data_IF_856598314196
#
_entry.id   IF_856598314196
#
_cell.length_a   1.000
_cell.length_b   1.000
_cell.length_c   1.000
_cell.angle_alpha   90.00
_cell.angle_beta   90.00
_cell.angle_gamma   90.00
#
_symmetry.space_group_name_H-M   'P 1'
#
loop_
_entity.id
_entity.type
_entity.pdbx_description
1 polymer ?
#
# COMPACT_ATOMS: atom_id res chain seq x y z
N UNK A 1 31.73 6.90 -6.48
CA UNK A 1 32.26 5.63 -6.35
C UNK A 1 31.06 4.44 -5.62
N UNK A 2 29.53 4.86 -5.54
CA UNK A 2 28.86 4.00 -4.83
C UNK A 2 27.92 2.88 -5.40
N UNK A 3 27.48 3.45 -6.64
CA UNK A 3 26.44 2.84 -7.67
C UNK A 3 26.23 1.42 -8.08
N UNK A 4 27.53 1.07 -8.77
CA UNK A 4 27.71 -0.26 -9.23
C UNK A 4 28.10 -0.84 -7.92
N UNK A 5 28.92 -0.87 -6.69
CA UNK A 5 29.14 -1.69 -5.89
C UNK A 5 27.86 -2.00 -5.08
N UNK A 6 26.80 -1.03 -5.22
CA UNK A 6 25.94 -1.04 -4.27
C UNK A 6 24.30 -2.35 -5.30
N UNK A 7 24.78 -2.13 -6.79
CA UNK A 7 24.05 -2.64 -7.61
C UNK A 7 24.47 -4.41 -7.64
N UNK A 8 25.76 -4.42 -7.84
CA UNK A 8 26.24 -6.08 -7.02
C UNK A 8 26.43 -6.30 -5.73
N UNK A 9 26.20 -5.76 -5.00
CA UNK A 9 25.90 -5.98 -3.45
C UNK A 9 24.20 -6.49 -3.35
N UNK A 10 23.59 -5.77 -3.84
CA UNK A 10 21.87 -6.00 -4.61
C UNK A 10 21.52 -7.37 -5.09
N UNK A 11 22.27 -7.56 -6.23
CA UNK A 11 22.39 -8.82 -7.00
C UNK A 11 22.64 -9.91 -5.84
N UNK A 12 23.90 -10.08 -5.84
CA UNK A 12 24.02 -11.03 -4.70
C UNK A 12 23.34 -11.05 -3.41
N UNK A 13 22.94 -10.20 -2.96
CA UNK A 13 21.97 -10.17 -1.97
C UNK A 13 20.42 -11.20 -2.73
N UNK A 14 20.29 -10.49 -3.67
CA UNK A 14 19.15 -11.14 -4.57
C UNK A 14 18.86 -12.51 -4.65
N UNK A 15 20.56 -13.02 -4.85
CA UNK A 15 20.41 -14.57 -4.89
C UNK A 15 20.46 -15.35 -3.77
N UNK A 16 21.27 -14.80 -2.46
CA UNK A 16 20.83 -15.05 -1.40
C UNK A 16 19.69 -15.02 -0.43
N UNK A 17 18.65 -14.02 -0.67
CA UNK A 17 17.71 -14.10 -0.13
C UNK A 17 16.83 -13.35 -1.25
N UNK A 18 15.69 -14.29 -1.58
CA UNK A 18 14.88 -14.13 -2.83
C UNK A 18 13.48 -13.49 -1.56
N UNK A 19 12.97 -12.68 -2.73
CA UNK A 19 11.44 -11.97 -2.10
C UNK A 19 10.63 -13.44 -1.83
N UNK A 20 10.15 -13.88 -0.47
CA UNK A 20 9.28 -14.21 -0.38
C UNK A 20 8.67 -13.56 0.77
N UNK A 21 7.55 -13.78 1.42
CA UNK A 21 6.39 -13.31 2.25
C UNK A 21 6.82 -13.58 3.49
N UNK A 22 7.48 -14.61 4.35
CA UNK A 22 8.03 -14.98 5.09
C UNK A 22 9.31 -15.82 4.70
N UNK A 23 10.12 -14.99 5.81
CA UNK A 23 11.79 -14.84 5.99
C UNK A 23 12.42 -14.99 7.07
N UNK A 24 12.93 -16.70 7.30
CA UNK A 24 13.46 -16.57 8.56
C UNK A 24 15.46 -16.14 8.16
N UNK A 25 15.50 -15.53 9.40
CA UNK A 25 16.95 -15.58 9.77
C UNK A 25 17.64 -16.17 9.91
N UNK A 26 18.59 -17.03 9.05
CA UNK A 26 19.45 -18.16 9.43
C UNK A 26 21.27 -17.19 9.50
N UNK A 27 22.19 -18.44 9.74
CA UNK A 27 23.61 -17.68 9.52
C UNK A 27 23.91 -17.31 8.21
N UNK A 28 23.07 -17.81 7.45
CA UNK A 28 23.41 -17.09 5.76
C UNK A 28 23.34 -16.14 5.64
N UNK A 29 22.62 -15.44 6.33
CA UNK A 29 21.56 -14.25 5.74
C UNK A 29 22.15 -12.97 7.16
N UNK A 30 22.81 -13.14 8.16
CA UNK A 30 23.07 -12.72 9.18
C UNK A 30 24.43 -12.34 9.20
N UNK A 31 24.70 -10.69 9.21
CA UNK A 31 26.10 -10.08 9.48
C UNK A 31 26.34 -9.28 10.57
N UNK A 32 27.86 -9.72 11.24
CA UNK A 32 27.93 -9.11 12.14
C UNK A 32 29.17 -8.12 12.59
N UNK A 33 28.99 -7.13 12.89
CA UNK A 33 30.80 -5.90 12.41
C UNK A 33 30.48 -5.53 13.87
N UNK A 34 31.43 -5.08 14.16
CA UNK A 34 32.06 -3.85 15.28
C UNK A 34 31.38 -2.55 15.42
N UNK A 35 30.78 -2.06 16.11
CA UNK A 35 30.72 -1.08 16.18
C UNK A 35 31.37 0.39 16.62
N UNK A 36 31.08 1.36 16.05
CA UNK A 36 32.16 2.22 16.77
C UNK A 36 32.60 1.74 18.22
N UNK A 37 32.04 1.74 19.13
CA UNK A 37 32.24 1.86 20.26
C UNK A 37 32.55 0.30 20.69
N UNK A 38 32.58 -0.96 19.59
CA UNK A 38 33.44 -1.86 19.60
C UNK A 38 34.81 -2.01 19.22
N UNK A 39 35.08 -0.85 18.34
CA UNK A 39 36.59 -0.86 17.89
C UNK A 39 37.11 0.17 18.94
N UNK A 40 36.44 0.80 19.54
CA UNK A 40 37.00 1.71 20.42
C UNK A 40 37.23 0.72 21.83
N UNK A 41 36.46 0.07 22.06
CA UNK A 41 36.45 -1.46 22.97
C UNK A 41 37.93 -2.54 22.65
N UNK A 42 38.27 -2.70 21.58
CA UNK A 42 39.04 -3.39 20.95
C UNK A 42 40.51 -2.84 20.90
N UNK A 43 39.97 -1.43 20.66
CA UNK A 43 41.61 -0.52 21.14
C UNK A 43 42.03 -0.55 22.26
N UNK A 44 41.23 -0.17 23.06
CA UNK A 44 41.53 -0.07 24.42
C UNK A 44 41.88 -1.54 25.00
N UNK A 45 41.40 -2.78 24.65
CA UNK A 45 41.91 -3.82 25.08
C UNK A 45 43.47 -3.95 24.48
N UNK A 46 43.79 -4.27 23.53
CA UNK A 46 45.17 -3.95 22.79
C UNK A 46 46.05 -3.03 23.15
N UNK A 47 45.91 -1.75 23.60
CA UNK A 47 46.83 -1.35 24.80
C UNK A 47 47.06 -1.81 26.30
N UNK A 48 45.68 -2.15 26.97
CA UNK A 48 45.62 -2.58 28.21
C UNK A 48 46.71 -4.10 28.23
N UNK A 49 46.51 -4.34 27.05
CA UNK A 49 47.24 -5.84 26.97
C UNK A 49 49.26 -5.50 26.86
N UNK A 50 49.37 -4.35 25.30
CA UNK A 50 50.49 -3.85 25.59
C UNK A 50 51.27 -3.24 26.94
N UNK A 51 50.17 -2.71 27.45
CA UNK A 51 50.83 -2.31 29.32
C UNK A 51 50.91 -3.59 30.12
N UNK A 52 50.47 -4.10 30.23
CA UNK A 52 50.08 -5.61 31.10
C UNK A 52 51.29 -6.59 30.65
N UNK A 53 51.87 -6.26 29.46
CA UNK A 53 53.34 -6.83 28.90
C UNK A 53 53.96 -5.79 29.32
N UNK A 54 54.61 -4.78 29.03
CA UNK A 54 55.44 -3.82 29.57
C UNK A 54 56.03 -3.76 30.93
N UNK A 55 54.57 -3.96 31.73
CA UNK A 55 54.79 -3.90 33.30
C UNK A 55 54.51 -5.32 33.58
N UNK A 56 55.11 -5.90 33.37
CA UNK A 56 54.79 -7.70 33.55
C UNK A 56 53.43 -7.85 34.55
N UNK A 57 52.31 -6.89 34.40
CA UNK A 57 50.97 -6.95 35.59
C UNK A 57 50.17 -8.07 35.41
N UNK A 58 50.31 -8.61 36.28
CA UNK A 58 49.57 -9.93 36.31
C UNK A 58 48.21 -9.82 36.56
N UNK A 59 47.82 -8.98 37.06
CA UNK A 59 46.41 -8.40 37.56
C UNK A 59 45.52 -7.95 36.02
N UNK A 60 46.70 -6.40 35.54
CA UNK A 60 45.95 -6.45 33.94
C UNK A 60 46.40 -7.69 32.77
N UNK A 61 46.85 -8.31 32.84
CA UNK A 61 46.37 -9.61 31.83
C UNK A 61 45.07 -10.43 32.33
N UNK A 62 44.89 -10.42 33.92
CA UNK A 62 43.65 -11.11 34.12
C UNK A 62 42.63 -10.25 34.36
N UNK A 63 42.47 -9.15 34.12
CA UNK A 63 41.29 -8.42 33.65
C UNK A 63 40.74 -7.75 32.07
N UNK A 64 42.55 -8.17 31.63
CA UNK A 64 42.10 -7.81 29.99
C UNK A 64 41.61 -9.53 28.65
N UNK A 65 42.29 -10.52 29.69
CA UNK A 65 41.31 -11.31 29.12
C UNK A 65 39.83 -11.80 29.63
N UNK A 66 39.77 -11.18 30.81
CA UNK A 66 38.30 -11.53 31.15
C UNK A 66 37.38 -10.60 30.08
N UNK A 67 37.32 -9.38 30.02
CA UNK A 67 36.98 -8.33 28.81
C UNK A 67 37.36 -9.37 27.30
N UNK A 68 38.09 -9.33 27.39
CA UNK A 68 38.04 -10.21 25.61
C UNK A 68 37.53 -11.40 25.81
N UNK A 69 37.52 -12.26 27.09
CA UNK A 69 36.18 -13.22 26.96
C UNK A 69 35.22 -12.75 26.93
N UNK A 70 34.59 -11.81 27.48
CA UNK A 70 33.42 -10.68 27.57
C UNK A 70 32.89 -10.51 25.87
N UNK A 71 33.79 -9.81 25.46
CA UNK A 71 33.44 -9.71 23.99
C UNK A 71 33.09 -10.85 23.26
N UNK A 72 34.13 -11.98 23.20
CA UNK A 72 33.90 -13.15 22.69
C UNK A 72 32.11 -13.64 22.75
N UNK A 73 32.11 -13.67 24.29
CA UNK A 73 30.69 -14.21 24.67
C UNK A 73 29.91 -12.87 23.82
N UNK A 74 30.12 -12.20 23.90
CA UNK A 74 28.53 -10.74 23.21
C UNK A 74 28.76 -11.21 21.77
N UNK A 75 29.95 -11.68 20.67
CA UNK A 75 29.62 -11.90 19.61
C UNK A 75 28.33 -12.88 19.10
N UNK A 76 28.58 -14.31 20.47
CA UNK A 76 27.43 -15.29 20.22
C UNK A 76 26.15 -14.84 20.91
N UNK A 77 25.86 -13.81 21.74
CA UNK A 77 24.57 -13.36 22.12
C UNK A 77 24.34 -12.26 21.08
N UNK A 78 24.98 -11.56 20.42
CA UNK A 78 24.42 -10.75 19.54
C UNK A 78 24.04 -11.58 17.84
N UNK A 79 24.42 -12.57 17.42
CA UNK A 79 24.42 -13.92 16.89
C UNK A 79 22.82 -14.08 17.19
N UNK A 80 22.79 -14.55 18.32
CA UNK A 80 21.80 -15.46 18.71
C UNK A 80 20.68 -14.80 19.06
N UNK A 81 20.69 -13.48 19.08
CA UNK A 81 19.59 -12.52 19.14
C UNK A 81 18.80 -11.87 18.43
N UNK A 82 19.84 -12.72 17.14
CA UNK A 82 19.26 -12.22 15.32
C UNK A 82 18.61 -13.52 15.00
N UNK A 83 18.77 -14.62 15.34
CA UNK A 83 19.21 -15.82 14.94
C UNK A 83 17.87 -16.51 15.01
N UNK A 84 17.14 -16.99 13.92
CA UNK A 84 15.70 -17.74 14.40
C UNK A 84 14.72 -16.97 14.47
N UNK A 85 14.58 -15.50 14.17
CA UNK A 85 13.61 -14.47 14.24
C UNK A 85 13.33 -15.11 12.72
N UNK A 86 11.69 -14.86 12.98
CA UNK A 86 10.52 -14.94 11.43
C UNK A 86 9.68 -13.53 11.45
N UNK A 87 10.18 -12.92 9.91
CA UNK A 87 9.69 -12.05 9.35
C UNK A 87 8.46 -12.47 8.35
N UNK A 88 7.43 -11.69 8.61
CA UNK A 88 6.42 -12.04 7.63
C UNK A 88 5.82 -10.95 7.43
N UNK A 89 5.19 -10.69 5.95
CA UNK A 89 4.71 -10.06 5.41
C UNK A 89 3.24 -9.57 5.64
N UNK A 90 2.73 -8.97 6.46
CA UNK A 90 1.59 -8.23 6.86
C UNK A 90 1.11 -7.73 5.53
N UNK A 91 -0.28 -7.18 5.63
CA UNK A 91 -1.36 -6.90 4.82
C UNK A 91 -0.86 -5.49 4.40
N UNK A 92 -0.93 -4.52 3.50
CA UNK A 92 -1.51 -3.21 3.35
C UNK A 92 -2.45 -2.62 2.39
N UNK A 93 -3.00 -1.79 2.93
CA UNK A 93 -4.24 -1.18 2.62
C UNK A 93 -3.57 -0.16 1.15
N UNK A 94 -4.33 -0.36 0.38
CA UNK A 94 -4.07 0.48 -1.03
C UNK A 94 -4.15 2.09 -0.21
N UNK A 95 -3.08 3.23 -0.57
CA UNK A 95 -2.85 4.80 -0.12
C UNK A 95 -2.82 5.62 -1.37
N UNK A 96 -3.49 6.96 -1.09
CA UNK A 96 -2.96 7.73 -2.19
C UNK A 96 -2.14 8.39 -1.95
N UNK A 97 -1.60 8.80 -3.14
CA UNK A 97 0.03 9.61 -3.98
C UNK A 97 -0.07 10.68 -2.63
N UNK A 98 1.14 10.64 -2.26
CA UNK A 98 1.45 11.71 -1.42
C UNK A 98 1.08 11.89 0.49
N UNK A 99 0.54 10.75 0.00
CA UNK A 99 0.47 9.74 1.71
C UNK A 99 1.37 8.54 2.17
N UNK A 100 1.40 8.47 3.51
CA UNK A 100 2.45 7.40 4.00
C UNK A 100 1.85 6.13 4.20
N UNK A 101 2.07 5.06 3.44
CA UNK A 101 1.39 3.54 3.30
C UNK A 101 2.35 3.08 4.54
N UNK A 102 1.56 2.58 5.31
CA UNK A 102 1.54 1.78 6.47
C UNK A 102 2.24 0.49 6.09
N UNK A 103 2.95 0.00 6.35
CA UNK A 103 3.51 -1.06 5.64
C UNK A 103 3.66 -2.17 7.05
N UNK A 104 2.65 -2.84 7.32
CA UNK A 104 2.83 -4.10 8.62
C UNK A 104 3.78 -5.12 8.05
N UNK A 105 4.51 -5.48 9.34
CA UNK A 105 5.84 -6.48 9.33
C UNK A 105 5.45 -7.12 10.72
N UNK A 106 5.28 -8.30 10.78
CA UNK A 106 5.04 -9.35 11.57
C UNK A 106 6.43 -10.17 12.09
N UNK A 107 6.77 -9.71 13.64
CA UNK A 107 7.80 -10.84 13.86
C UNK A 107 7.65 -11.47 14.80
N UNK A 108 8.07 -12.76 14.41
CA UNK A 108 7.48 -14.12 15.36
C UNK A 108 9.01 -14.96 15.76
N UNK A 109 8.89 -15.24 17.00
CA UNK A 109 9.91 -15.85 17.61
C UNK A 109 9.54 -17.36 17.84
N UNK A 110 10.10 -18.45 17.54
CA UNK A 110 9.42 -19.84 17.62
C UNK A 110 10.33 -20.50 19.33
N UNK A 111 11.20 -20.00 19.88
CA UNK A 111 11.69 -20.35 20.86
C UNK A 111 12.56 -19.60 21.86
N UNK A 112 13.01 -18.60 21.82
CA UNK A 112 13.94 -17.71 21.74
C UNK A 112 13.25 -15.95 22.55
N UNK A 113 13.69 -15.59 23.33
CA UNK A 113 13.54 -13.78 23.13
C UNK A 113 14.33 -13.10 22.18
N UNK A 114 14.15 -12.05 21.08
CA UNK A 114 15.00 -11.30 20.36
C UNK A 114 14.40 -9.76 20.96
N UNK A 115 15.77 -9.50 21.69
CA UNK A 115 15.67 -7.53 21.76
C UNK A 115 16.10 -6.85 21.19
N UNK A 116 15.67 -5.91 21.31
CA UNK A 116 16.22 -4.38 20.81
C UNK A 116 16.47 -4.62 19.45
N UNK A 117 15.48 -5.25 18.67
CA UNK A 117 15.01 -5.80 17.01
C UNK A 117 15.31 -4.28 16.34
N UNK A 118 15.65 -3.47 15.80
CA UNK A 118 15.58 -2.10 15.11
C UNK A 118 15.06 -2.59 13.15
N UNK A 119 14.01 -2.29 12.90
CA UNK A 119 13.75 -2.43 11.65
C UNK A 119 12.95 -1.58 10.90
N UNK A 120 13.62 -1.26 9.40
CA UNK A 120 13.30 -0.18 8.65
C UNK A 120 14.14 -0.33 7.20
N UNK A 121 13.26 1.06 6.38
CA UNK A 121 14.45 1.31 5.28
C UNK A 121 15.07 2.22 5.23
N UNK A 122 16.47 2.41 5.23
CA UNK A 122 17.64 3.61 5.08
C UNK A 122 17.19 4.13 3.94
N UNK A 123 17.08 5.68 3.88
CA UNK A 123 17.63 6.41 5.34
C UNK A 123 16.33 6.44 6.33
N UNK A 124 15.30 6.13 6.27
CA UNK A 124 14.87 6.75 6.85
C UNK A 124 14.73 5.56 8.61
N UNK A 125 14.75 6.16 9.52
CA UNK A 125 14.79 5.56 11.07
C UNK A 125 14.11 4.47 11.34
N UNK A 126 14.89 3.65 12.06
CA UNK A 126 14.63 2.50 12.19
C UNK A 126 13.36 2.23 13.52
N UNK A 127 12.53 1.52 13.80
CA UNK A 127 11.74 1.26 15.06
C UNK A 127 12.29 0.18 15.67
N UNK A 128 12.29 -0.06 16.76
CA UNK A 128 12.72 -0.38 17.77
C UNK A 128 11.36 -1.20 18.31
N UNK A 129 11.58 -2.83 18.80
CA UNK A 129 10.41 -3.55 19.02
C UNK A 129 11.62 -4.71 19.53
N UNK A 130 11.04 -5.66 21.00
CA UNK A 130 10.96 -6.70 21.22
C UNK A 130 10.10 -7.70 21.24
N UNK A 131 11.06 -8.78 20.72
CA UNK A 131 10.04 -9.96 21.19
C UNK A 131 10.23 -11.22 21.51
N UNK A 132 9.05 -11.41 22.69
CA UNK A 132 9.05 -12.77 23.53
C UNK A 132 9.33 -13.74 23.03
N UNK A 133 9.75 -14.64 23.89
CA UNK A 133 10.19 -16.17 23.53
C UNK A 133 8.64 -16.73 23.10
N UNK A 134 8.33 -17.23 21.96
CA UNK A 134 7.54 -18.28 21.34
C UNK A 134 6.34 -17.03 21.02
N UNK A 135 6.79 -15.73 20.88
CA UNK A 135 5.60 -14.50 21.08
C UNK A 135 5.86 -14.09 19.36
N UNK A 136 5.03 -13.25 19.02
CA UNK A 136 4.87 -12.23 17.91
C UNK A 136 4.67 -10.88 18.27
N UNK A 137 5.15 -9.78 17.46
CA UNK A 137 5.00 -8.39 17.41
C UNK A 137 4.26 -8.01 16.20
N UNK A 138 3.55 -7.19 15.91
CA UNK A 138 3.64 -6.52 14.93
C UNK A 138 3.55 -5.43 14.74
N UNK A 139 4.39 -4.52 13.51
CA UNK A 139 5.49 -2.94 13.26
C UNK A 139 4.77 -2.96 12.39
N UNK A 140 4.48 -1.26 12.15
CA UNK A 140 3.78 -0.37 11.54
C UNK A 140 4.85 0.38 11.06
N UNK A 141 4.87 -0.04 9.75
CA UNK A 141 6.87 1.12 9.30
C UNK A 141 5.82 1.67 7.95
N UNK A 142 6.91 3.41 8.48
CA UNK A 142 5.33 4.32 7.68
C UNK A 142 6.66 4.67 5.99
N UNK A 143 6.10 4.43 4.90
CA UNK A 143 6.58 4.90 3.64
C UNK A 143 6.22 5.97 2.92
N UNK A 144 6.98 7.21 2.40
CA UNK A 144 6.41 7.98 1.57
C UNK A 144 6.06 7.32 0.36
N UNK A 145 5.11 7.84 0.01
CA UNK A 145 4.25 7.69 -1.66
C UNK A 145 4.22 9.07 -2.32
N UNK A 146 5.12 9.08 -3.54
CA UNK A 146 5.05 10.23 -4.35
C UNK A 146 4.28 9.97 -5.92
N UNK A 147 4.25 8.90 -6.38
CA UNK A 147 3.77 8.29 -7.56
C UNK A 147 2.63 7.07 -7.31
N UNK A 148 1.46 7.01 -8.27
CA UNK A 148 0.99 5.91 -8.24
C UNK A 148 1.02 4.91 -9.09
N UNK A 149 0.62 3.43 -8.60
CA UNK A 149 1.40 2.40 -9.25
C UNK A 149 1.35 1.53 -8.11
N UNK A 150 2.09 0.55 -8.60
CA UNK A 150 2.70 -0.46 -7.46
C UNK A 150 3.95 -0.11 -7.22
N UNK A 151 3.91 0.28 -5.77
CA UNK A 151 5.24 0.86 -4.87
C UNK A 151 5.93 -0.72 -4.14
N UNK A 152 6.87 -0.95 -4.61
CA UNK A 152 7.60 -2.03 -3.71
C UNK A 152 8.35 -1.04 -2.79
N UNK A 153 8.26 -1.80 -1.46
CA UNK A 153 9.60 -0.90 -0.83
C UNK A 153 10.87 -1.45 -0.79
N UNK A 154 11.29 -2.66 -1.47
CA UNK A 154 12.64 -3.43 -1.40
C UNK A 154 12.78 -3.99 -0.27
N UNK A 155 13.68 -3.56 0.18
CA UNK A 155 14.77 -4.65 1.23
C UNK A 155 14.80 -4.13 2.25
N UNK A 156 13.95 -4.13 3.26
CA UNK A 156 13.65 -4.29 4.74
C UNK A 156 15.61 -4.46 5.73
N UNK A 157 16.08 -3.49 5.84
CA UNK A 157 16.69 -3.41 7.23
C UNK A 157 16.89 -4.27 8.46
N UNK A 158 16.81 -5.24 8.81
CA UNK A 158 16.95 -5.68 10.10
C UNK A 158 18.13 -5.79 11.40
N UNK A 159 18.52 -4.83 12.14
CA UNK A 159 19.46 -5.18 13.12
C UNK A 159 19.27 -5.30 14.57
N UNK A 160 20.17 -5.76 15.16
CA UNK A 160 20.23 -5.49 16.98
C UNK A 160 21.81 -5.33 17.25
N UNK A 161 21.53 -4.88 18.51
CA UNK A 161 23.23 -3.88 19.24
C UNK A 161 23.23 -4.65 20.28
N UNK A 162 21.98 -5.52 20.48
CA UNK A 162 22.27 -6.70 21.86
C UNK A 162 23.13 -7.54 22.06
N UNK A 163 23.63 -7.39 23.21
CA UNK A 163 23.41 -6.89 24.61
C UNK A 163 24.22 -5.93 25.01
N UNK A 164 25.31 -5.54 24.26
CA UNK A 164 26.49 -4.17 24.94
C UNK A 164 26.51 -3.28 23.85
N UNK A 165 25.90 -3.49 23.04
CA UNK A 165 25.97 -2.37 21.95
C UNK A 165 27.65 -2.24 21.05
N UNK A 166 28.40 -3.00 21.44
CA UNK A 166 29.43 -3.47 21.07
C UNK A 166 29.58 -3.92 19.21
N UNK A 167 28.52 -4.59 19.13
CA UNK A 167 28.75 -5.48 17.94
C UNK A 167 27.02 -4.91 17.51
N UNK A 168 27.00 -5.05 16.23
CA UNK A 168 25.78 -4.89 15.05
C UNK A 168 26.01 -6.38 14.59
N UNK A 169 24.35 -6.94 14.91
CA UNK A 169 24.15 -8.16 13.74
C UNK A 169 22.67 -7.41 13.25
N UNK A 170 23.12 -7.86 11.56
CA UNK A 170 21.94 -6.53 10.44
C UNK A 170 21.58 -8.45 9.39
N UNK A 171 20.86 -7.62 9.19
CA UNK A 171 20.28 -8.71 7.53
C UNK A 171 19.05 -7.83 6.69
N UNK A 172 19.61 -8.00 5.88
CA UNK A 172 18.39 -7.45 4.44
C UNK A 172 17.43 -8.55 4.31
N UNK A 173 16.56 -8.34 4.14
CA UNK A 173 15.19 -9.07 4.26
C UNK A 173 13.93 -8.29 2.71
N UNK A 174 13.77 -8.96 2.20
CA UNK A 174 12.64 -8.80 0.76
C UNK A 174 11.68 -9.60 1.00
N UNK A 175 10.56 -8.74 1.67
CA UNK A 175 9.13 -8.88 1.91
C UNK A 175 8.27 -9.43 1.22
N UNK A 176 8.59 -9.51 -0.26
CA UNK A 176 7.52 -9.55 -1.22
C UNK A 176 6.54 -8.49 -1.32
N UNK A 177 6.08 -7.56 -0.76
CA UNK A 177 5.39 -6.63 -0.40
C UNK A 177 5.07 -5.65 -1.79
N UNK A 178 4.00 -5.62 -1.86
CA UNK A 178 3.72 -4.72 -2.72
C UNK A 178 2.61 -3.39 -2.28
N UNK A 179 2.31 -1.85 -2.08
CA UNK A 179 1.17 -1.13 -2.48
C UNK A 179 1.02 -0.50 -3.31
N UNK A 180 -0.12 -0.57 -3.54
CA UNK A 180 -1.22 -0.08 -4.37
C UNK A 180 -1.53 1.54 -4.11
N UNK A 181 -0.77 2.27 -4.83
CA UNK A 181 -0.58 3.33 -4.34
C UNK A 181 -1.67 4.38 -5.82
N UNK A 182 -2.82 5.14 -5.34
CA UNK A 182 -3.86 5.50 -6.15
C UNK A 182 -2.88 7.15 -6.37
N UNK A 183 -3.86 7.73 -7.08
CA UNK A 183 -3.67 9.14 -7.88
C UNK A 183 -4.16 9.89 -6.86
N UNK A 184 -3.67 11.13 -6.77
CA UNK A 184 -3.57 11.91 -5.46
C UNK A 184 -5.06 12.47 -6.67
N UNK A 185 -6.71 12.33 -5.23
CA UNK A 185 -7.55 13.11 -5.54
C UNK A 185 -7.18 14.68 -6.27
N UNK A 186 -7.71 15.17 -7.08
CA UNK A 186 -7.71 16.98 -7.66
C UNK A 186 -8.92 17.06 -7.59
N UNK A 187 -9.36 18.18 -6.60
CA UNK A 187 -10.67 18.55 -6.93
C UNK A 187 -10.71 19.52 -8.12
N UNK A 188 -12.04 19.58 -8.66
CA UNK A 188 -12.37 20.00 -9.79
C UNK A 188 -13.53 20.03 -10.53
N UNK A 189 -14.05 20.54 -11.57
CA UNK A 189 -15.11 20.53 -12.21
C UNK A 189 -15.15 18.89 -12.95
N UNK A 190 -16.96 18.14 -12.74
CA UNK A 190 -17.16 17.36 -13.37
C UNK A 190 -16.90 16.64 -15.18
N UNK A 191 -16.39 15.94 -15.14
CA UNK A 191 -16.03 15.84 -16.44
C UNK A 191 -17.11 15.06 -17.17
N UNK A 192 -18.24 15.76 -17.39
CA UNK A 192 -19.64 15.59 -18.10
C UNK A 192 -18.88 15.52 -19.44
N UNK A 193 -18.62 14.68 -20.31
CA UNK A 193 -18.81 14.48 -21.92
C UNK A 193 -19.66 16.08 -22.14
N UNK A 194 -19.39 17.04 -22.42
CA UNK A 194 -20.16 18.16 -22.95
C UNK A 194 -19.48 17.49 -25.07
N UNK A 195 -20.84 16.70 -25.19
CA UNK A 195 -21.25 16.09 -26.44
C UNK A 195 -22.72 16.55 -26.68
N UNK A 196 -23.25 17.52 -27.44
CA UNK A 196 -24.05 18.29 -27.70
C UNK A 196 -24.71 19.87 -27.49
N UNK A 197 -24.08 20.46 -28.18
CA UNK A 197 -24.69 21.82 -28.52
C UNK A 197 -26.10 22.23 -27.61
N UNK A 198 -26.29 23.47 -26.75
CA UNK A 198 -27.25 24.05 -26.21
C UNK A 198 -28.88 23.62 -26.80
N UNK A 199 -29.11 22.76 -27.63
CA UNK A 199 -30.36 22.85 -28.40
C UNK A 199 -30.19 21.38 -28.51
N UNK A 200 -29.29 20.28 -28.04
CA UNK A 200 -29.56 19.33 -28.23
C UNK A 200 -29.42 17.92 -26.80
N UNK A 201 -30.34 18.17 -25.57
CA UNK A 201 -29.76 17.72 -24.36
C UNK A 201 -30.21 15.80 -24.36
N UNK A 202 -30.01 15.16 -25.45
CA UNK A 202 -29.73 14.09 -25.94
C UNK A 202 -28.39 12.87 -26.58
N UNK A 203 -26.98 13.10 -25.82
CA UNK A 203 -26.56 12.54 -26.49
C UNK A 203 -25.00 12.35 -25.47
N UNK A 204 -25.43 11.32 -24.53
CA UNK A 204 -24.43 10.96 -24.01
C UNK A 204 -24.81 9.86 -22.94
N UNK A 205 -26.14 9.32 -22.98
CA UNK A 205 -26.44 8.35 -22.30
C UNK A 205 -26.71 6.88 -22.56
N UNK A 206 -26.26 6.43 -21.56
CA UNK A 206 -26.09 4.89 -21.83
C UNK A 206 -27.41 4.64 -20.58
N UNK A 207 -28.39 4.17 -21.68
CA UNK A 207 -29.96 3.89 -20.74
C UNK A 207 -29.79 2.29 -20.68
N UNK A 208 -30.10 2.04 -19.22
CA UNK A 208 -30.43 0.69 -18.52
C UNK A 208 -31.34 1.23 -17.55
N UNK A 209 -33.16 1.32 -17.43
CA UNK A 209 -34.00 1.30 -17.31
C UNK A 209 -34.30 0.06 -16.08
N UNK A 210 -34.74 1.29 -15.25
CA UNK A 210 -36.48 1.05 -14.54
C UNK A 210 -36.56 1.76 -13.38
N UNK A 211 -37.63 2.72 -13.52
CA UNK A 211 -39.03 2.58 -12.83
C UNK A 211 -39.41 3.82 -12.08
N UNK A 212 -40.25 4.40 -12.54
CA UNK A 212 -41.51 5.45 -11.96
C UNK A 212 -40.72 6.91 -11.15
N UNK A 213 -42.06 7.81 -11.63
CA UNK A 213 -43.08 8.03 -11.91
C UNK A 213 -43.49 9.54 -12.25
N UNK A 214 -42.92 9.82 -13.37
CA UNK A 214 -43.66 11.23 -13.29
C UNK A 214 -44.72 11.46 -14.56
N UNK A 215 -45.62 11.85 -14.68
CA UNK A 215 -47.28 12.19 -15.39
C UNK A 215 -46.82 13.16 -16.50
N UNK A 216 -46.58 12.42 -17.46
CA UNK A 216 -46.42 13.03 -18.84
C UNK A 216 -47.47 13.52 -19.61
N UNK A 217 -48.85 12.84 -19.30
CA UNK A 217 -50.39 12.71 -20.27
C UNK A 217 -51.08 11.80 -20.49
N UNK A 218 -52.00 11.84 -20.99
CA UNK A 218 -52.74 10.89 -21.75
C UNK A 218 -52.88 10.22 -22.82
N UNK A 219 -52.63 8.92 -22.87
CA UNK A 219 -52.60 8.37 -24.12
C UNK A 219 -53.68 7.31 -24.83
N UNK A 220 -54.62 7.19 -25.97
CA UNK A 220 -55.19 6.07 -25.94
C UNK A 220 -55.07 4.60 -25.73
N UNK A 221 -56.12 4.14 -25.12
CA UNK A 221 -55.40 2.50 -24.69
C UNK A 221 -55.71 1.82 -25.32
N UNK A 222 -54.39 1.26 -26.15
CA UNK A 222 -54.08 -0.27 -26.83
C UNK A 222 -54.04 -1.47 -25.83
N UNK A 223 -54.39 -2.64 -26.69
CA UNK A 223 -54.65 -3.89 -26.32
C UNK A 223 -53.38 -4.23 -26.01
N UNK A 224 -53.10 -4.75 -24.10
CA UNK A 224 -51.68 -4.87 -23.59
C UNK A 224 -51.06 -4.00 -22.63
N UNK A 225 -52.32 -2.90 -22.75
CA UNK A 225 -51.55 -1.62 -21.45
C UNK A 225 -52.38 -2.58 -19.96
N UNK A 226 -51.78 -2.17 -18.83
CA UNK A 226 -51.74 -2.61 -17.69
C UNK A 226 -53.55 -1.41 -17.06
N UNK A 227 -54.31 -2.26 -16.56
CA UNK A 227 -55.27 -2.07 -16.49
C UNK A 227 -55.42 -1.20 -15.40
N UNK A 228 -54.35 -1.11 -14.42
CA UNK A 228 -54.44 -0.44 -13.02
C UNK A 228 -53.28 1.21 -13.71
N UNK A 229 -53.26 1.34 -15.02
CA UNK A 229 -52.61 2.79 -15.04
C UNK A 229 -54.28 3.36 -16.02
N UNK A 230 -55.36 2.90 -16.12
CA UNK A 230 -56.32 3.52 -16.54
C UNK A 230 -57.06 4.72 -15.85
N UNK A 231 -57.20 5.75 -16.47
CA UNK A 231 -57.78 6.66 -16.08
C UNK A 231 -59.36 6.59 -16.03
N UNK A 232 -59.47 5.99 -15.14
CA UNK A 232 -61.10 6.34 -14.63
C UNK A 232 -62.16 7.05 -15.34
N UNK A 233 -61.58 7.85 -14.61
CA UNK A 233 -62.07 9.61 -14.60
C UNK A 233 -62.85 10.27 -16.02
N UNK A 234 -61.60 10.10 -16.85
CA UNK A 234 -61.68 10.60 -18.22
C UNK A 234 -62.60 9.79 -19.29
N UNK A 235 -62.71 8.10 -18.91
CA UNK A 235 -63.79 7.19 -18.74
C UNK A 235 -65.12 7.44 -18.71
N UNK A 236 -65.07 7.93 -17.38
CA UNK A 236 -66.77 8.15 -16.92
C UNK A 236 -67.43 9.38 -17.68
N UNK A 237 -66.55 10.30 -18.02
CA UNK A 237 -66.76 11.55 -18.86
C UNK A 237 -67.29 11.41 -20.59
N UNK A 238 -66.92 9.78 -21.14
CA UNK A 238 -66.94 9.40 -22.24
C UNK A 238 -66.25 10.04 -23.34
N UNK A 239 -65.22 10.29 -22.49
CA UNK A 239 -63.78 10.72 -23.17
C UNK A 239 -62.60 9.38 -23.98
N UNK A 240 -63.42 8.11 -24.22
CA UNK A 240 -62.48 7.10 -24.17
C UNK A 240 -61.27 6.07 -23.62
N UNK A 241 -61.40 5.45 -23.52
CA UNK A 241 -60.29 4.60 -22.55
C UNK A 241 -59.15 5.12 -22.93
N UNK A 242 -58.70 5.74 -21.82
CA UNK A 242 -57.16 6.48 -21.79
C UNK A 242 -56.21 6.06 -20.85
N UNK A 243 -54.75 6.18 -21.13
CA UNK A 243 -54.04 5.34 -19.71
C UNK A 243 -53.21 6.81 -19.47
N UNK A 244 -53.39 6.34 -18.02
CA UNK A 244 -51.64 7.15 -17.65
C UNK A 244 -50.27 6.78 -17.88
N UNK A 245 -50.22 8.23 -19.22
CA UNK A 245 -48.78 8.10 -19.41
C UNK A 245 -47.49 8.55 -18.91
N UNK A 246 -46.31 7.73 -18.11
CA UNK A 246 -45.75 8.32 -17.08
C UNK A 246 -44.80 8.31 -17.81
N UNK A 247 -43.35 9.63 -17.87
CA UNK A 247 -42.32 9.66 -18.19
C UNK A 247 -41.49 9.19 -17.48
N UNK A 248 -40.87 7.66 -17.90
CA UNK A 248 -39.33 7.30 -17.36
C UNK A 248 -38.42 8.09 -16.66
N UNK A 249 -38.56 8.36 -15.65
CA UNK A 249 -36.95 9.42 -15.05
C UNK A 249 -36.27 8.79 -14.96
N UNK A 250 -35.50 8.92 -16.17
CA UNK A 250 -33.86 7.57 -16.38
C UNK A 250 -32.95 8.32 -15.35
N UNK A 251 -32.62 7.17 -14.57
CA UNK A 251 -31.50 7.17 -13.81
C UNK A 251 -30.00 7.76 -14.82
N UNK A 252 -30.04 9.16 -14.09
CA UNK A 252 -28.63 10.02 -15.52
C UNK A 252 -27.33 9.13 -14.74
N UNK A 253 -27.44 7.58 -16.03
CA UNK A 253 -25.77 7.29 -15.47
C UNK A 253 -24.80 7.90 -15.65
N UNK A 254 -24.09 8.64 -14.96
CA UNK A 254 -22.90 9.31 -15.32
C UNK A 254 -21.66 7.93 -15.47
N UNK A 255 -20.78 9.16 -16.90
CA UNK A 255 -20.04 8.61 -17.03
C UNK A 255 -18.70 9.62 -17.59
N UNK A 256 -18.03 8.93 -16.73
CA UNK A 256 -16.35 9.33 -16.55
C UNK A 256 -15.53 9.04 -17.43
N UNK A 257 -14.82 9.80 -18.52
CA UNK A 257 -14.66 9.66 -19.26
C UNK A 257 -13.17 10.30 -19.44
N UNK A 258 -12.08 9.76 -19.59
CA UNK A 258 -10.61 10.04 -19.61
C UNK A 258 -10.49 10.95 -20.46
N UNK A 259 -10.68 10.59 -21.97
CA UNK A 259 -10.46 11.34 -23.09
C UNK A 259 -10.87 12.59 -23.51
N UNK A 260 -12.30 13.05 -22.57
CA UNK A 260 -12.80 14.13 -22.64
C UNK A 260 -12.47 15.34 -21.97
N UNK A 261 -11.35 14.87 -20.83
CA UNK A 261 -10.91 15.73 -19.85
C UNK A 261 -9.74 16.74 -20.79
N UNK A 262 -9.09 17.78 -20.23
CA UNK A 262 -8.50 18.65 -20.68
C UNK A 262 -6.74 18.26 -19.44
N UNK A 263 -5.39 18.74 -20.00
CA UNK A 263 -4.35 18.74 -19.39
C UNK A 263 -4.08 17.23 -19.38
N UNK A 264 -2.58 17.74 -18.76
CA UNK A 264 -1.84 16.21 -18.60
C UNK A 264 -2.17 15.08 -18.06
N UNK A 265 -1.63 13.85 -18.07
CA UNK A 265 -2.04 12.38 -18.41
C UNK A 265 -2.35 12.60 -16.28
N UNK A 266 -1.64 12.61 -15.88
CA UNK A 266 -1.66 13.00 -14.13
C UNK A 266 -2.91 13.88 -13.62
N UNK A 267 -3.08 14.81 -14.23
CA UNK A 267 -4.11 15.65 -13.61
C UNK A 267 -5.30 15.05 -14.38
N UNK A 268 -5.47 14.68 -15.11
CA UNK A 268 -6.63 13.66 -15.61
C UNK A 268 -7.03 12.49 -14.96
N UNK A 269 -6.25 12.01 -14.19
CA UNK A 269 -6.35 10.65 -13.57
C UNK A 269 -6.46 10.80 -12.10
N UNK A 270 -6.23 12.15 -11.27
CA UNK A 270 -6.29 12.74 -10.42
C UNK A 270 -7.66 13.64 -9.87
N UNK A 271 -8.32 14.39 -11.33
CA UNK A 271 -9.49 14.27 -11.59
C UNK A 271 -10.56 13.66 -11.66
N UNK A 272 -10.13 12.41 -12.25
CA UNK A 272 -11.05 11.16 -12.09
C UNK A 272 -11.34 10.65 -10.82
N UNK A 273 -9.65 10.60 -10.29
CA UNK A 273 -9.80 9.97 -8.92
C UNK A 273 -10.67 10.54 -7.77
N UNK A 274 -10.83 12.04 -7.64
CA UNK A 274 -11.59 12.48 -7.03
C UNK A 274 -13.06 12.90 -7.19
N UNK A 275 -13.82 12.15 -8.66
CA UNK A 275 -14.63 11.69 -8.53
C UNK A 275 -15.87 10.68 -8.44
N UNK A 276 -14.66 9.63 -8.59
CA UNK A 276 -15.02 8.61 -8.50
C UNK A 276 -14.93 8.46 -6.98
N UNK A 277 -14.39 9.07 -5.99
CA UNK A 277 -14.62 9.53 -4.60
C UNK A 277 -15.81 9.72 -4.46
N UNK A 278 -16.26 11.06 -5.25
CA UNK A 278 -17.51 12.17 -4.55
C UNK A 278 -18.49 11.12 -4.71
N UNK A 279 -18.65 10.25 -6.15
CA UNK A 279 -19.70 9.41 -6.67
C UNK A 279 -19.93 8.41 -5.64
N UNK A 280 -19.03 7.84 -5.29
CA UNK A 280 -19.35 6.37 -4.56
C UNK A 280 -19.23 7.11 -3.27
N UNK A 281 -19.56 7.97 -2.26
CA UNK A 281 -19.68 8.68 -0.86
C UNK A 281 -21.11 8.67 -1.22
N UNK A 282 -21.81 9.63 -3.13
CA UNK A 282 -23.19 10.16 -2.78
C UNK A 282 -23.58 8.82 -3.17
N UNK A 283 -23.06 7.57 -3.35
CA UNK A 283 -24.35 6.22 -3.79
C UNK A 283 -24.77 6.39 -5.20
N UNK A 284 -24.15 7.06 -5.77
CA UNK A 284 -24.41 7.62 -7.42
C UNK A 284 -23.81 6.47 -8.25
N UNK A 285 -25.09 5.52 -9.14
CA UNK A 285 -24.37 5.01 -9.97
C UNK A 285 -23.42 5.77 -11.01
N UNK A 286 -21.95 4.76 -11.48
CA UNK A 286 -21.50 5.66 -12.95
C UNK A 286 -20.45 4.24 -13.55
N UNK A 287 -20.29 4.54 -14.60
CA UNK A 287 -19.35 4.00 -15.51
C UNK A 287 -17.72 5.21 -15.80
N UNK A 288 -16.93 4.12 -15.64
CA UNK A 288 -15.27 4.37 -16.23
C UNK A 288 -15.29 4.00 -17.75
N UNK A 289 -14.35 5.35 -18.02
CA UNK A 289 -14.19 5.14 -19.33
C UNK A 289 -12.27 5.12 -19.30
N UNK A 290 -11.39 4.35 -19.70
CA UNK A 290 -10.02 4.91 -19.82
C UNK A 290 -9.68 4.18 -21.42
N UNK A 291 -8.53 4.77 -22.08
CA UNK A 291 -8.52 4.31 -23.18
C UNK A 291 -8.25 3.00 -23.18
N UNK A 292 -7.46 1.81 -22.27
CA UNK A 292 -7.11 0.53 -22.60
C UNK A 292 -8.36 -0.24 -21.85
N UNK A 293 -9.54 0.34 -20.87
CA UNK A 293 -10.50 -0.39 -20.10
C UNK A 293 -11.49 0.61 -19.77
N UNK A 294 -12.60 -0.24 -19.95
CA UNK A 294 -13.84 0.14 -19.47
C UNK A 294 -14.68 -0.86 -18.56
N UNK A 295 -15.36 0.27 -17.38
CA UNK A 295 -15.69 -0.22 -16.42
C UNK A 295 -17.38 0.08 -16.06
N UNK A 296 -18.19 -0.79 -16.46
CA UNK A 296 -19.98 -0.70 -16.37
C UNK A 296 -20.18 0.16 -15.43
N UNK A 297 -21.62 0.20 -15.89
CA UNK A 297 -22.16 0.91 -14.66
C UNK A 297 -22.20 0.68 -13.24
N UNK A 298 -21.79 0.84 -12.49
CA UNK A 298 -22.00 0.16 -11.17
C UNK A 298 -21.70 1.10 -10.14
N UNK A 299 -22.04 0.73 -8.89
CA UNK A 299 -22.63 1.25 -7.40
C UNK A 299 -21.47 0.35 -6.30
N UNK A 300 -20.86 0.76 -5.52
CA UNK A 300 -20.73 0.30 -3.97
C UNK A 300 -19.09 0.07 -3.80
N UNK A 301 -18.45 -0.20 -2.74
CA UNK A 301 -17.04 -0.35 -2.63
C UNK A 301 -16.35 -1.03 -3.46
N UNK A 302 -16.60 -2.43 -3.95
CA UNK A 302 -15.87 -3.08 -4.81
C UNK A 302 -15.84 -2.16 -5.65
N UNK A 303 -16.58 -1.88 -6.59
CA UNK A 303 -16.28 -0.71 -7.52
C UNK A 303 -15.87 0.19 -7.60
N UNK A 304 -16.02 1.62 -6.58
CA UNK A 304 -15.00 2.17 -6.01
C UNK A 304 -13.48 1.82 -6.06
N UNK A 305 -13.20 0.47 -5.20
CA UNK A 305 -11.79 -0.28 -5.64
C UNK A 305 -11.40 -0.61 -7.18
N UNK A 306 -12.12 -1.16 -7.71
CA UNK A 306 -11.91 -1.30 -9.31
C UNK A 306 -11.45 -0.05 -9.96
N UNK A 307 -12.38 1.01 -9.95
CA UNK A 307 -12.18 2.02 -10.66
C UNK A 307 -10.85 2.62 -10.20
N UNK A 308 -10.80 3.00 -9.01
CA UNK A 308 -9.23 3.40 -8.52
C UNK A 308 -8.20 2.85 -8.63
N UNK A 309 -8.03 1.14 -8.82
CA UNK A 309 -7.10 0.61 -9.24
C UNK A 309 -6.99 0.57 -10.73
N UNK A 310 -7.70 0.27 -11.41
CA UNK A 310 -7.61 0.81 -12.85
C UNK A 310 -7.02 2.07 -12.99
N UNK A 311 -7.49 3.49 -12.64
CA UNK A 311 -6.75 4.43 -12.56
C UNK A 311 -5.44 4.36 -12.03
N UNK A 312 -4.81 3.74 -10.77
CA UNK A 312 -3.43 3.50 -10.52
C UNK A 312 -2.35 2.96 -11.40
N UNK A 313 -2.86 1.94 -12.33
CA UNK A 313 -2.05 0.92 -13.22
C UNK A 313 -2.31 1.70 -14.45
N UNK A 314 -2.86 2.55 -15.06
CA UNK A 314 -3.26 3.12 -16.14
C UNK A 314 -2.25 3.56 -16.68
N UNK A 315 -1.40 3.18 -17.70
CA UNK A 315 -0.17 3.31 -18.55
C UNK A 315 1.35 4.04 -17.35
N UNK A 316 0.71 3.16 -16.22
CA UNK A 316 2.05 2.54 -15.70
C UNK A 316 2.41 1.65 -15.89
N UNK A 317 3.35 1.20 -16.86
CA UNK A 317 3.77 -0.36 -17.41
C UNK A 317 5.19 -0.30 -16.50
N UNK A 318 5.41 -1.00 -15.52
CA UNK A 318 6.90 -1.35 -14.66
C UNK A 318 7.72 -0.37 -14.34
#
# INVERSE_FOLDING_TARGET
MTGAFRQHWNRWLARRIPAASSVQLNQRRIFILPTRVGVAFLFALLVMLLAAINYQNSLAYGLTFLLGSVFVVTILHTYRNLAGLVLHAGSVGAVFAGEAARLRVRLESRSRAHEAIALGWPPADLQQQDVAAQGSVECELGLQTERRGWLHPGRLRVESRFPLGLLVAWSHVDLDQAVLVYPRPLEGELPLARGGSEDDEQAGLISQGRGSDDFQGLRTYQPGDSRRRLHWKAYSRGQGLLVKDFAAQTGRDLLLDFDVLSGDRESRLSLLCHWVLVLSERQQPFALQLPNESLPVAIGERHREQCLRALALHGGGA
#
